data_IF_115637650416
#
_entry.id   IF_115637650416
#
_cell.length_a   1.000
_cell.length_b   1.000
_cell.length_c   1.000
_cell.angle_alpha   90.00
_cell.angle_beta   90.00
_cell.angle_gamma   90.00
#
_symmetry.space_group_name_H-M   'P 1'
#
loop_
_entity.id
_entity.type
_entity.pdbx_description
1 polymer ?
#
# COMPACT_ATOMS: atom_id res chain seq x y z
N UNK A 1 -9.70 19.99 17.39
CA UNK A 1 -9.35 19.04 16.38
C UNK A 1 -10.15 19.32 15.31
N UNK A 2 -9.28 20.16 14.26
CA UNK A 2 -10.21 20.55 13.05
C UNK A 2 -10.19 19.48 11.89
N UNK A 3 -11.42 19.03 11.93
CA UNK A 3 -11.72 17.98 10.86
C UNK A 3 -11.04 18.37 9.49
N UNK A 4 -10.14 17.82 8.81
CA UNK A 4 -9.83 17.56 7.52
C UNK A 4 -10.59 17.75 6.50
N UNK A 5 -10.91 18.95 5.57
CA UNK A 5 -12.76 18.99 4.71
C UNK A 5 -11.99 17.85 3.89
N UNK A 6 -13.30 16.95 3.21
CA UNK A 6 -12.79 16.26 2.71
C UNK A 6 -12.98 16.87 1.32
N UNK A 7 -11.82 16.98 0.47
CA UNK A 7 -11.95 17.09 -0.96
C UNK A 7 -12.47 16.17 -1.84
N UNK A 8 -13.79 16.33 -2.14
CA UNK A 8 -14.11 15.54 -2.81
C UNK A 8 -13.68 15.49 -4.66
N UNK A 9 -12.98 14.94 -4.83
CA UNK A 9 -12.34 14.81 -6.24
C UNK A 9 -13.41 14.39 -7.61
N UNK A 10 -14.64 14.99 -8.17
CA UNK A 10 -15.13 14.35 -8.95
C UNK A 10 -14.83 13.89 -10.13
N UNK A 11 -13.41 13.14 -9.99
CA UNK A 11 -12.83 12.17 -10.78
C UNK A 11 -13.32 10.66 -11.18
N UNK A 12 -14.59 10.66 -12.03
CA UNK A 12 -15.23 9.52 -12.75
C UNK A 12 -15.37 8.53 -11.67
N UNK A 13 -17.21 8.55 -11.47
CA UNK A 13 -18.32 7.44 -10.60
C UNK A 13 -17.56 6.40 -10.41
N UNK A 14 -16.37 5.72 -11.07
CA UNK A 14 -16.04 4.40 -11.03
C UNK A 14 -15.09 4.20 -9.70
N UNK A 15 -14.51 5.44 -9.24
CA UNK A 15 -13.95 5.13 -8.59
C UNK A 15 -13.66 6.01 -7.17
N UNK A 16 -14.24 5.62 -6.16
CA UNK A 16 -14.74 6.58 -4.71
C UNK A 16 -14.08 6.49 -3.96
N UNK A 17 -13.19 7.18 -3.47
CA UNK A 17 -11.94 7.29 -2.52
C UNK A 17 -12.37 8.29 -1.15
N UNK A 18 -12.85 7.37 -0.24
CA UNK A 18 -13.07 7.74 0.97
C UNK A 18 -11.94 7.90 1.83
N UNK A 19 -12.03 8.82 2.90
CA UNK A 19 -11.20 8.35 4.29
C UNK A 19 -11.82 8.06 5.28
N UNK A 20 -13.32 7.21 5.35
CA UNK A 20 -14.10 7.07 6.35
C UNK A 20 -12.70 5.35 7.14
N UNK A 21 -11.63 5.17 6.64
CA UNK A 21 -10.75 4.13 6.81
C UNK A 21 -11.39 3.05 6.53
N UNK A 22 -11.86 2.37 5.10
CA UNK A 22 -12.21 1.47 4.71
C UNK A 22 -11.01 0.06 5.38
N UNK A 23 -11.74 -1.35 5.80
CA UNK A 23 -10.49 -1.81 6.32
C UNK A 23 -9.24 -2.15 5.72
N UNK A 24 -7.88 -2.10 6.11
CA UNK A 24 -7.24 -2.22 5.68
C UNK A 24 -6.65 -3.84 5.58
N UNK A 25 -7.65 -4.49 5.48
CA UNK A 25 -7.49 -5.93 4.74
C UNK A 25 -8.63 -5.89 3.58
N UNK A 26 -8.71 -4.54 2.54
CA UNK A 26 -9.02 -4.60 1.47
C UNK A 26 -7.76 -4.19 0.36
N UNK A 27 -8.45 -3.81 -0.98
CA UNK A 27 -7.38 -3.56 -1.76
C UNK A 27 -7.16 -2.07 -1.54
N UNK A 28 -7.78 -1.17 -0.97
CA UNK A 28 -7.85 -0.25 -0.65
C UNK A 28 -6.28 0.45 0.26
N UNK A 29 -6.62 -0.59 1.47
CA UNK A 29 -5.53 -0.91 2.66
C UNK A 29 -4.57 -1.02 1.94
N UNK A 30 -4.02 -1.89 1.05
CA UNK A 30 -3.02 -2.62 0.67
C UNK A 30 -2.34 -1.20 -0.32
N UNK A 31 -3.25 -0.32 -0.74
CA UNK A 31 -2.73 0.91 -1.95
C UNK A 31 -2.31 1.81 -0.83
N UNK A 32 -2.78 2.77 0.21
CA UNK A 32 -2.21 2.92 1.14
C UNK A 32 -1.28 2.88 2.36
N UNK A 33 -1.19 1.54 2.50
CA UNK A 33 0.38 0.65 2.63
C UNK A 33 1.59 1.15 2.01
N UNK A 34 1.12 1.06 0.55
CA UNK A 34 2.00 0.85 -0.39
C UNK A 34 2.56 2.28 -0.45
N UNK A 35 2.00 3.15 -0.99
CA UNK A 35 2.19 4.44 -0.93
C UNK A 35 2.65 4.95 0.89
N UNK A 36 2.62 4.81 1.96
CA UNK A 36 2.74 4.95 3.30
C UNK A 36 4.48 4.57 2.90
N UNK A 37 4.65 3.27 2.49
CA UNK A 37 6.41 2.22 2.39
C UNK A 37 7.39 3.01 1.44
N UNK A 38 6.27 3.59 0.02
CA UNK A 38 7.39 4.08 -0.51
C UNK A 38 7.82 5.32 0.19
N UNK A 39 6.59 6.41 0.65
CA UNK A 39 7.00 7.69 1.09
C UNK A 39 8.19 7.74 2.22
N UNK A 40 8.47 6.54 2.77
CA UNK A 40 9.00 6.61 4.08
C UNK A 40 10.60 5.90 3.33
N UNK A 41 10.83 5.60 1.88
CA UNK A 41 11.71 5.14 1.40
C UNK A 41 12.01 3.51 2.15
N UNK A 42 11.63 2.81 2.31
CA UNK A 42 11.27 1.80 2.79
C UNK A 42 11.38 0.33 1.72
N UNK A 43 11.06 0.91 0.75
CA UNK A 43 11.55 -0.30 -0.47
C UNK A 43 12.74 -0.27 -0.71
N UNK A 44 13.33 0.90 -0.68
CA UNK A 44 15.11 0.91 -1.27
C UNK A 44 15.71 0.38 0.22
N UNK A 45 15.55 0.64 1.31
CA UNK A 45 15.53 0.38 2.71
C UNK A 45 15.56 -1.32 2.27
N UNK A 46 14.67 -2.02 2.30
CA UNK A 46 14.58 -3.38 2.09
C UNK A 46 15.45 -3.82 0.79
N UNK A 47 15.37 -3.39 0.09
CA UNK A 47 16.48 -4.10 -1.16
C UNK A 47 17.81 -3.50 -1.08
N UNK A 48 18.47 -2.66 0.06
CA UNK A 48 19.35 -2.15 0.54
C UNK A 48 20.14 -3.58 1.58
N UNK A 49 18.97 -3.28 2.64
CA UNK A 49 19.40 -3.95 3.54
C UNK A 49 18.77 -5.37 4.28
N UNK A 50 17.49 -6.52 3.42
CA UNK A 50 17.49 -7.07 3.72
C UNK A 50 17.77 -8.07 2.63
N UNK A 51 18.81 -9.11 2.80
CA UNK A 51 19.01 -10.21 1.63
C UNK A 51 18.77 -11.74 2.50
N UNK A 52 18.40 -11.88 1.69
CA UNK A 52 18.14 -13.41 2.18
C UNK A 52 19.00 -14.04 1.77
N UNK A 53 19.43 -15.19 2.10
CA UNK A 53 20.42 -16.59 1.41
C UNK A 53 19.90 -17.01 0.51
N UNK A 54 18.73 -17.14 0.00
CA UNK A 54 18.19 -17.49 -1.00
C UNK A 54 18.57 -16.85 -2.36
N UNK A 55 19.18 -18.12 -3.19
CA UNK A 55 19.61 -17.51 -4.59
C UNK A 55 18.18 -17.14 -5.59
N UNK A 56 16.84 -17.66 -4.80
CA UNK A 56 15.15 -17.21 -5.65
C UNK A 56 15.31 -16.01 -5.45
N UNK A 57 15.06 -14.93 -6.82
CA UNK A 57 14.58 -13.93 -7.05
C UNK A 57 13.26 -13.59 -6.48
N UNK A 58 12.76 -15.02 -6.28
CA UNK A 58 11.06 -14.55 -6.23
C UNK A 58 10.73 -16.29 -5.87
N UNK A 59 9.58 -16.31 -4.84
CA UNK A 59 9.13 -17.44 -4.53
C UNK A 59 7.86 -17.95 -5.33
N UNK A 60 7.14 -18.75 -5.59
CA UNK A 60 6.29 -19.53 -6.06
C UNK A 60 5.25 -19.76 -5.05
N UNK A 61 4.45 -19.37 -4.71
CA UNK A 61 3.67 -19.69 -3.56
C UNK A 61 3.15 -21.14 -4.24
N UNK A 62 2.83 -22.48 -4.09
CA UNK A 62 2.50 -23.58 -4.60
C UNK A 62 1.23 -24.31 -3.21
N UNK A 63 -0.32 -23.60 -3.53
CA UNK A 63 -0.82 -24.68 -2.48
C UNK A 63 -1.18 -25.69 -2.57
N UNK A 64 -0.35 -27.20 -2.55
CA UNK A 64 -0.52 -28.40 -2.23
C UNK A 64 -1.27 -28.78 -1.25
#
# INVERSE_FOLDING_TARGET
MSIVNTLSLESNRKIKINFDGGDLSSDAGLLLIKEFVSKLGIDKLFSQSFKTNDSALFRYHTDK
#
